data_IF_001069523764
#
_entry.id   IF_001069523764
#
_cell.length_a   1.000
_cell.length_b   1.000
_cell.length_c   1.000
_cell.angle_alpha   90.00
_cell.angle_beta   90.00
_cell.angle_gamma   90.00
#
_symmetry.space_group_name_H-M   'P 1'
#
loop_
_entity.id
_entity.type
_entity.pdbx_description
1 polymer ?
#
# COMPACT_ATOMS: atom_id res chain seq x y z
N UNK A 1 -45.96 4.30 4.96
CA UNK A 1 -45.24 3.47 6.03
C UNK A 1 -44.35 3.29 6.58
N UNK A 2 -44.15 3.35 8.08
CA UNK A 2 -42.64 3.82 8.62
C UNK A 2 -41.75 2.80 9.34
N UNK A 3 -40.64 2.76 8.62
CA UNK A 3 -39.37 1.36 9.11
C UNK A 3 -38.98 1.89 10.14
N UNK A 4 -38.66 1.44 11.17
CA UNK A 4 -37.69 1.27 12.19
C UNK A 4 -36.27 0.90 11.64
N UNK A 5 -35.21 1.96 11.35
CA UNK A 5 -33.83 1.15 10.91
C UNK A 5 -32.92 1.36 12.05
N UNK A 6 -32.07 0.62 12.59
CA UNK A 6 -31.28 0.85 12.71
C UNK A 6 -30.38 2.21 12.46
N UNK A 7 -29.53 2.95 13.09
CA UNK A 7 -28.80 4.62 12.96
C UNK A 7 -27.22 3.47 12.08
N UNK A 8 -26.79 2.72 12.53
CA UNK A 8 -25.20 2.34 11.78
C UNK A 8 -25.67 1.90 10.42
N UNK A 9 -27.43 1.10 10.70
CA UNK A 9 -27.41 0.26 8.82
C UNK A 9 -28.32 1.84 7.99
N UNK A 10 -28.63 2.23 8.43
CA UNK A 10 -28.50 3.67 8.08
C UNK A 10 -27.71 4.17 7.11
N UNK A 11 -26.88 4.44 7.96
CA UNK A 11 -25.51 4.86 7.73
C UNK A 11 -24.90 4.25 6.37
N UNK A 12 -25.08 2.70 6.38
CA UNK A 12 -24.30 2.09 5.56
C UNK A 12 -25.53 1.91 4.29
N UNK A 13 -26.56 2.47 4.45
CA UNK A 13 -27.68 2.24 3.12
C UNK A 13 -27.48 3.94 2.71
N UNK A 14 -26.62 4.93 3.39
CA UNK A 14 -26.40 6.33 2.90
C UNK A 14 -25.37 5.98 1.60
N UNK A 15 -24.36 5.18 2.19
CA UNK A 15 -22.95 5.32 1.54
C UNK A 15 -23.23 4.60 0.66
N UNK A 16 -23.77 2.95 0.71
CA UNK A 16 -24.45 2.56 -0.90
C UNK A 16 -24.82 3.33 -1.44
N UNK A 17 -26.17 4.07 -1.19
CA UNK A 17 -26.79 4.66 -1.76
C UNK A 17 -26.12 5.83 -2.96
N UNK A 18 -25.15 7.14 -2.09
CA UNK A 18 -24.18 7.36 -2.48
C UNK A 18 -23.32 6.67 -3.66
N UNK A 19 -22.61 5.59 -3.53
CA UNK A 19 -21.79 5.10 -4.50
C UNK A 19 -22.46 4.86 -6.06
N UNK A 20 -23.82 4.18 -5.75
CA UNK A 20 -24.69 4.21 -6.63
C UNK A 20 -25.10 5.30 -7.54
N UNK A 21 -25.18 6.60 -6.53
CA UNK A 21 -25.54 7.95 -7.10
C UNK A 21 -26.84 8.09 -6.79
N UNK A 22 -27.97 6.93 -6.57
CA UNK A 22 -28.60 6.68 -5.72
C UNK A 22 -29.49 7.50 -4.54
N UNK A 23 -30.48 8.10 -4.16
CA UNK A 23 -31.29 8.14 -3.32
C UNK A 23 -31.46 6.79 -2.35
N UNK A 24 -31.41 6.70 -0.86
CA UNK A 24 -30.90 5.66 0.12
C UNK A 24 -32.66 4.84 -0.33
N UNK A 25 -33.93 6.11 -0.22
CA UNK A 25 -35.24 5.24 -0.62
C UNK A 25 -35.09 4.70 -1.85
N UNK A 26 -34.64 5.21 -2.96
CA UNK A 26 -34.48 4.58 -4.31
C UNK A 26 -33.69 3.17 -4.59
N UNK A 27 -32.55 3.15 -3.70
CA UNK A 27 -31.67 1.70 -3.32
C UNK A 27 -32.81 0.63 -3.20
N UNK A 28 -33.44 1.15 -1.72
CA UNK A 28 -34.23 0.26 -1.58
C UNK A 28 -35.51 -0.34 -2.11
N UNK A 29 -35.94 1.12 -3.03
CA UNK A 29 -37.14 0.20 -3.48
C UNK A 29 -36.23 -0.65 -4.89
N UNK A 30 -36.19 -0.49 -5.49
CA UNK A 30 -35.00 -1.21 -6.53
C UNK A 30 -34.40 -2.55 -6.48
N UNK A 31 -34.05 -2.82 -4.79
CA UNK A 31 -33.66 -3.89 -4.02
C UNK A 31 -34.98 -5.00 -3.74
N UNK A 32 -36.24 -4.31 -3.81
CA UNK A 32 -37.28 -4.30 -3.27
C UNK A 32 -37.93 -5.23 -4.39
N UNK A 33 -37.68 -4.38 -5.80
CA UNK A 33 -38.41 -4.86 -7.07
C UNK A 33 -37.86 -5.39 -7.32
N UNK A 34 -36.44 -6.16 -7.39
CA UNK A 34 -35.70 -7.21 -8.03
C UNK A 34 -35.70 -8.31 -7.27
N UNK A 35 -36.29 -8.45 -5.73
CA UNK A 35 -36.55 -9.41 -4.86
C UNK A 35 -37.91 -9.97 -5.19
N UNK A 36 -38.59 -9.00 -5.61
CA UNK A 36 -39.95 -9.70 -6.14
C UNK A 36 -39.83 -10.08 -7.35
N UNK A 37 -39.44 -9.37 -8.50
CA UNK A 37 -39.08 -9.67 -9.71
C UNK A 37 -38.11 -11.40 -9.83
N UNK A 38 -37.58 -11.74 -9.20
CA UNK A 38 -36.57 -13.18 -8.93
C UNK A 38 -37.66 -13.95 -8.26
N UNK A 39 -38.33 -13.58 -6.92
CA UNK A 39 -39.52 -14.66 -6.50
C UNK A 39 -40.70 -15.40 -7.65
N UNK A 40 -41.42 -13.86 -9.01
CA UNK A 40 -41.98 -14.11 -9.62
C UNK A 40 -41.66 -15.10 -10.62
N UNK A 41 -39.50 -15.34 -11.14
CA UNK A 41 -39.51 -15.93 -12.21
C UNK A 41 -38.66 -17.10 -11.74
N UNK A 42 -39.22 -17.20 -10.53
CA UNK A 42 -38.76 -18.75 -9.32
C UNK A 42 -37.42 -18.78 -8.81
N UNK A 43 -36.54 -17.94 -8.76
CA UNK A 43 -35.33 -17.84 -8.83
C UNK A 43 -34.78 -17.77 -6.74
N UNK A 44 -34.25 -19.11 -6.61
CA UNK A 44 -34.42 -19.08 -4.97
C UNK A 44 -33.66 -17.95 -4.25
N UNK A 45 -34.32 -17.44 -3.43
CA UNK A 45 -33.64 -16.23 -2.91
C UNK A 45 -32.48 -16.56 -2.13
N UNK A 46 -31.46 -15.95 -2.27
CA UNK A 46 -30.13 -16.45 -1.97
C UNK A 46 -29.94 -16.65 -0.37
N UNK A 47 -30.02 -17.43 0.04
CA UNK A 47 -30.19 -17.62 1.43
C UNK A 47 -29.07 -17.14 2.14
N UNK A 48 -29.19 -15.73 2.96
CA UNK A 48 -28.06 -15.41 3.97
C UNK A 48 -27.56 -16.08 4.56
N UNK A 49 -28.27 -17.74 4.89
CA UNK A 49 -27.56 -18.86 5.81
C UNK A 49 -26.89 -19.93 5.17
N UNK A 50 -25.49 -19.40 4.57
CA UNK A 50 -24.84 -20.40 3.79
C UNK A 50 -23.39 -19.89 3.21
N UNK A 51 -22.63 -20.72 3.82
CA UNK A 51 -21.09 -19.71 3.08
C UNK A 51 -21.25 -19.45 1.88
N UNK A 52 -21.51 -18.39 1.39
CA UNK A 52 -21.14 -18.07 -0.14
C UNK A 52 -20.22 -18.68 -0.94
N UNK A 53 -20.72 -19.86 -1.30
CA UNK A 53 -19.23 -20.38 -2.33
C UNK A 53 -18.02 -19.49 -2.80
N UNK A 54 -18.28 -18.22 -3.09
CA UNK A 54 -17.50 -17.46 -3.60
C UNK A 54 -16.20 -17.15 -2.26
N UNK A 55 -17.08 -16.57 -1.20
CA UNK A 55 -16.78 -16.45 -0.11
C UNK A 55 -15.29 -17.67 0.63
N UNK A 56 -15.72 -19.02 0.52
CA UNK A 56 -15.26 -20.75 0.00
C UNK A 56 -14.45 -20.38 -0.08
N UNK A 57 -14.00 -19.87 -1.59
CA UNK A 57 -13.36 -20.15 -2.73
C UNK A 57 -12.14 -18.97 -2.47
N UNK A 58 -12.19 -18.43 -1.65
CA UNK A 58 -11.73 -16.99 -1.70
C UNK A 58 -10.65 -17.32 -0.30
N UNK A 59 -11.48 -17.84 0.93
CA UNK A 59 -10.41 -18.61 1.88
C UNK A 59 -10.05 -20.19 1.47
N UNK A 60 -10.50 -20.59 0.66
CA UNK A 60 -9.31 -21.69 -0.13
C UNK A 60 -8.33 -21.18 -0.80
N UNK A 61 -8.51 -19.69 -1.57
CA UNK A 61 -7.39 -19.61 -2.59
C UNK A 61 -6.46 -18.42 -1.38
N UNK A 62 -6.70 -18.12 -0.35
CA UNK A 62 -5.88 -17.80 0.54
C UNK A 62 -4.95 -18.51 1.68
N UNK A 63 -5.73 -19.73 1.85
CA UNK A 63 -5.19 -20.96 2.99
C UNK A 63 -3.81 -21.97 1.69
N UNK A 64 -4.35 -21.69 0.71
CA UNK A 64 -3.29 -21.95 -0.75
C UNK A 64 -2.27 -20.91 -0.70
N UNK A 65 -2.38 -20.04 -0.85
CA UNK A 65 -1.53 -18.41 -0.42
C UNK A 65 -0.65 -18.43 0.43
N UNK A 66 -1.00 -18.97 1.63
CA UNK A 66 -0.18 -19.01 2.92
C UNK A 66 0.77 -20.17 2.72
N UNK A 67 0.39 -21.45 2.55
CA UNK A 67 0.79 -22.86 2.47
C UNK A 67 2.52 -22.15 1.65
N UNK A 68 2.06 -21.44 0.30
CA UNK A 68 3.59 -21.57 -0.75
C UNK A 68 4.14 -20.32 -0.27
N UNK A 69 3.87 -19.06 0.84
CA UNK A 69 4.40 -18.24 1.52
C UNK A 69 5.54 -18.84 2.33
N UNK A 70 4.68 -19.90 3.07
CA UNK A 70 5.98 -21.19 4.08
C UNK A 70 6.51 -22.11 3.50
N UNK A 71 6.39 -22.44 2.90
CA UNK A 71 7.47 -23.29 1.39
C UNK A 71 8.68 -22.42 0.67
N UNK A 72 8.22 -21.04 0.43
CA UNK A 72 9.03 -20.08 0.14
C UNK A 72 10.04 -19.81 1.21
N UNK A 73 9.59 -19.40 2.53
CA UNK A 73 10.68 -18.69 3.65
C UNK A 73 11.11 -20.20 4.42
N UNK A 74 10.66 -21.21 4.14
CA UNK A 74 11.67 -22.77 4.71
C UNK A 74 12.53 -22.53 3.49
N UNK A 75 12.54 -22.41 2.08
CA UNK A 75 13.15 -22.18 1.17
C UNK A 75 14.46 -21.60 1.64
N UNK A 76 14.25 -20.11 1.84
CA UNK A 76 15.06 -18.71 2.19
C UNK A 76 16.12 -19.35 3.24
N UNK A 77 15.49 -20.30 4.05
CA UNK A 77 16.01 -20.65 5.82
C UNK A 77 16.76 -22.01 5.68
N UNK A 78 16.40 -22.92 4.43
CA UNK A 78 17.49 -23.44 4.23
C UNK A 78 18.89 -23.52 3.22
N UNK A 79 18.94 -22.33 2.79
CA UNK A 79 20.22 -21.88 1.92
C UNK A 79 21.61 -22.06 2.95
N UNK A 80 22.93 -23.16 2.22
CA UNK A 80 23.80 -23.23 2.94
C UNK A 80 24.65 -21.95 3.23
N UNK A 81 24.41 -21.52 4.68
CA UNK A 81 25.76 -20.84 4.96
C UNK A 81 27.20 -21.05 4.71
N UNK A 82 28.00 -20.52 3.43
CA UNK A 82 29.21 -20.56 2.98
C UNK A 82 29.97 -20.33 4.00
N UNK A 83 31.06 -21.24 4.79
CA UNK A 83 31.53 -20.40 5.79
C UNK A 83 32.78 -19.45 5.67
N UNK A 84 32.75 -18.65 5.81
CA UNK A 84 33.95 -17.44 5.52
C UNK A 84 34.87 -17.41 6.23
N UNK A 85 36.28 -17.47 5.60
CA UNK A 85 37.61 -17.75 6.71
C UNK A 85 37.95 -16.49 7.56
N UNK A 86 38.03 -17.38 8.85
CA UNK A 86 38.42 -16.24 9.59
C UNK A 86 39.83 -15.66 9.66
N UNK A 87 40.41 -14.30 9.30
CA UNK A 87 41.35 -13.49 10.03
C UNK A 87 41.68 -12.76 10.72
N UNK A 88 41.96 -13.55 11.77
CA UNK A 88 42.93 -12.88 12.64
C UNK A 88 43.92 -11.82 12.60
N UNK A 89 44.34 -10.89 12.54
CA UNK A 89 45.33 -9.94 12.49
C UNK A 89 44.69 -7.93 12.69
N UNK A 90 45.33 -7.73 13.95
CA UNK A 90 45.67 -6.39 14.45
C UNK A 90 47.43 -6.26 14.61
N UNK A 91 48.36 -4.94 15.06
CA UNK A 91 47.75 -3.67 14.62
C UNK A 91 48.69 -2.89 13.28
N UNK A 92 49.53 -1.77 13.28
CA UNK A 92 49.42 -0.63 13.83
C UNK A 92 48.91 0.74 13.22
N UNK A 93 48.10 1.30 13.77
CA UNK A 93 48.35 2.63 14.35
C UNK A 93 49.23 3.62 13.54
N UNK A 94 48.92 4.57 12.39
CA UNK A 94 49.75 5.76 12.74
C UNK A 94 48.63 7.38 12.68
N UNK A 95 49.25 8.34 13.42
CA UNK A 95 48.37 9.48 13.72
C UNK A 95 49.32 10.62 12.63
N UNK A 96 48.84 11.34 11.80
CA UNK A 96 49.25 12.86 11.81
C UNK A 96 47.79 13.56 10.97
N UNK A 97 47.35 14.43 11.02
CA UNK A 97 47.46 15.62 11.45
C UNK A 97 47.42 16.69 10.36
N UNK A 98 46.28 17.49 10.76
CA UNK A 98 45.57 18.76 10.03
C UNK A 98 46.15 18.95 8.54
N UNK A 99 45.25 20.50 7.82
CA UNK A 99 44.78 21.59 8.22
C UNK A 99 43.64 22.06 7.05
N UNK A 100 42.64 22.82 7.26
CA UNK A 100 41.88 24.24 6.98
C UNK A 100 42.02 24.30 5.65
N UNK A 101 40.95 24.92 4.67
CA UNK A 101 39.54 25.24 4.78
C UNK A 101 39.09 25.78 3.38
N UNK A 102 37.41 25.56 3.56
CA UNK A 102 36.87 27.26 3.08
C UNK A 102 35.57 26.57 2.27
N UNK A 103 34.93 27.73 2.03
CA UNK A 103 33.44 27.62 2.40
C UNK A 103 32.67 27.81 0.99
N UNK A 104 31.83 27.19 0.43
CA UNK A 104 30.83 27.59 -0.61
C UNK A 104 29.27 26.79 -0.44
N UNK A 105 28.28 27.98 -0.41
CA UNK A 105 26.86 27.19 0.73
C UNK A 105 26.03 26.78 -0.80
N UNK A 106 25.91 25.60 -1.06
CA UNK A 106 24.75 24.55 -1.99
C UNK A 106 24.22 23.84 -1.14
N UNK A 107 22.68 24.20 -0.56
CA UNK A 107 21.80 22.92 -0.82
C UNK A 107 21.96 21.28 -0.25
N UNK A 108 21.36 21.72 1.23
CA UNK A 108 20.97 20.28 2.13
C UNK A 108 19.86 19.34 1.63
N UNK A 109 20.58 18.39 0.28
CA UNK A 109 19.55 17.07 0.74
C UNK A 109 20.13 16.07 -0.80
N UNK A 110 21.70 15.73 -0.54
CA UNK A 110 22.32 14.48 -1.24
C UNK A 110 22.80 14.08 -0.31
N UNK A 111 22.67 13.31 1.05
CA UNK A 111 22.98 12.95 2.00
C UNK A 111 22.05 11.56 2.44
N UNK A 112 21.88 10.55 1.49
CA UNK A 112 21.73 9.71 1.02
C UNK A 112 21.31 8.52 0.10
N UNK A 113 22.22 8.92 -0.62
CA UNK A 113 22.97 7.82 -1.97
C UNK A 113 24.40 7.48 -1.42
N UNK A 114 24.98 6.15 -0.21
CA UNK A 114 26.22 5.85 -0.59
C UNK A 114 25.94 4.38 -0.73
N UNK A 115 24.72 3.81 -1.04
CA UNK A 115 24.39 2.91 -1.76
C UNK A 115 23.37 2.87 -2.54
N UNK A 116 23.32 3.44 -3.81
CA UNK A 116 22.28 3.52 -4.75
C UNK A 116 21.05 3.44 -4.42
N UNK A 117 20.79 3.26 -3.34
CA UNK A 117 19.24 3.08 -2.74
C UNK A 117 18.65 4.28 -1.97
N UNK A 118 17.66 4.58 -2.88
CA UNK A 118 16.98 5.89 -2.85
C UNK A 118 15.56 5.54 -1.75
N UNK A 119 15.84 6.17 -0.71
CA UNK A 119 14.50 6.70 0.21
C UNK A 119 13.27 6.50 -0.06
N UNK A 120 12.16 5.83 0.25
CA UNK A 120 10.54 5.69 -0.57
C UNK A 120 10.02 7.39 -0.63
N UNK A 121 10.24 8.27 0.21
CA UNK A 121 9.79 9.67 0.03
C UNK A 121 10.00 10.11 -1.04
N UNK A 122 11.81 10.30 -1.68
CA UNK A 122 12.67 10.85 -2.46
C UNK A 122 12.07 10.07 -3.63
N UNK A 123 11.97 8.60 -4.16
CA UNK A 123 11.23 8.22 -5.23
C UNK A 123 9.68 8.59 -5.26
N UNK A 124 9.09 8.74 -4.61
CA UNK A 124 7.52 9.58 -4.61
C UNK A 124 7.78 10.60 -5.35
N UNK A 125 8.34 11.66 -4.38
CA UNK A 125 8.78 12.94 -5.80
C UNK A 125 9.36 12.74 -6.85
N UNK A 126 10.02 11.88 -7.21
CA UNK A 126 10.52 12.01 -8.35
C UNK A 126 9.51 11.50 -9.03
N UNK A 127 8.97 10.37 -8.81
CA UNK A 127 7.78 10.16 -9.95
C UNK A 127 6.59 10.86 -9.65
N UNK A 128 6.18 11.79 -8.91
CA UNK A 128 4.89 13.10 -9.03
C UNK A 128 5.62 13.72 -9.96
N UNK A 129 7.08 14.45 -9.78
CA UNK A 129 7.24 15.61 -10.78
C UNK A 129 7.78 15.16 -12.38
N UNK A 130 7.77 13.78 -11.97
CA UNK A 130 7.89 13.22 -14.01
C UNK A 130 6.53 13.04 -14.32
N UNK A 131 5.70 12.34 -13.46
CA UNK A 131 4.15 11.63 -14.00
C UNK A 131 3.19 12.86 -13.51
N UNK A 132 3.32 13.85 -13.00
CA UNK A 132 2.31 14.79 -12.24
C UNK A 132 1.58 13.73 -11.06
N UNK A 133 0.81 14.49 -10.70
CA UNK A 133 -0.32 14.17 -9.74
C UNK A 133 -0.84 12.92 -9.88
N UNK A 134 -0.93 11.62 -8.85
CA UNK A 134 -0.99 10.32 -9.24
C UNK A 134 -1.74 9.71 -8.20
N UNK A 135 -2.58 8.66 -8.06
CA UNK A 135 -2.71 7.74 -7.18
C UNK A 135 -2.06 6.90 -6.32
N UNK A 136 -1.93 6.59 -4.98
CA UNK A 136 -1.19 6.16 -4.29
C UNK A 136 -0.88 4.73 -4.93
N UNK A 137 -1.70 4.18 -5.80
CA UNK A 137 -1.66 2.90 -6.18
C UNK A 137 -0.67 2.99 -7.42
N UNK A 138 -0.82 3.98 -8.58
CA UNK A 138 -0.62 4.57 -9.16
C UNK A 138 1.12 4.29 -8.98
N UNK A 139 1.62 5.45 -8.01
CA UNK A 139 3.06 5.64 -7.43
C UNK A 139 3.69 4.29 -7.16
N UNK A 140 2.96 3.69 -6.23
CA UNK A 140 3.72 2.37 -5.89
C UNK A 140 4.13 1.47 -7.16
N UNK A 141 3.12 1.52 -7.84
CA UNK A 141 3.48 0.68 -9.48
C UNK A 141 4.59 1.17 -10.26
N UNK A 142 4.90 3.02 -10.58
CA UNK A 142 5.53 3.42 -11.15
C UNK A 142 7.05 3.42 -10.05
N UNK A 143 7.48 3.56 -9.18
CA UNK A 143 8.08 3.14 -7.78
C UNK A 143 8.71 1.55 -8.46
N UNK A 144 7.89 0.60 -8.19
CA UNK A 144 8.67 -0.34 -8.48
C UNK A 144 8.69 -0.75 -10.33
N UNK A 145 8.64 -0.10 -10.90
CA UNK A 145 9.05 -0.38 -12.07
C UNK A 145 10.37 0.59 -12.23
N UNK A 146 10.73 1.86 -11.68
CA UNK A 146 11.81 2.13 -11.68
C UNK A 146 13.10 1.20 -10.54
N UNK A 147 12.26 0.30 -9.89
CA UNK A 147 13.08 -1.05 -9.13
C UNK A 147 14.54 0.11 -8.36
N UNK A 148 14.55 1.53 -7.67
CA UNK A 148 15.44 2.36 -6.85
C UNK A 148 14.92 2.38 -5.63
N UNK A 149 13.96 1.93 -5.34
CA UNK A 149 13.84 1.77 -3.93
C UNK A 149 13.76 0.34 -3.47
N UNK A 150 14.86 0.14 -2.99
CA UNK A 150 14.66 -1.39 -1.90
C UNK A 150 14.05 -1.14 -0.54
N UNK A 151 12.77 -1.90 0.14
CA UNK A 151 12.03 -2.57 1.17
C UNK A 151 13.34 -2.85 1.87
N UNK A 152 13.38 -1.79 3.24
CA UNK A 152 14.29 -2.34 4.60
C UNK A 152 14.59 -4.07 5.02
N UNK A 153 13.63 -4.72 5.02
CA UNK A 153 13.09 -5.71 6.01
C UNK A 153 12.19 -6.83 5.68
N UNK A 154 11.26 -6.33 4.60
CA UNK A 154 10.44 -7.20 3.86
C UNK A 154 10.55 -7.08 2.56
N UNK A 155 10.54 -8.65 1.72
CA UNK A 155 10.35 -9.14 0.44
C UNK A 155 9.17 -8.44 -0.09
N UNK A 156 7.83 -7.78 0.62
CA UNK A 156 6.76 -7.43 0.21
C UNK A 156 6.77 -6.80 -0.67
N UNK A 157 6.47 -6.66 -1.69
CA UNK A 157 6.19 -5.51 -3.09
C UNK A 157 5.39 -4.03 -2.22
N UNK A 158 6.11 -3.36 -2.58
CA UNK A 158 5.72 -1.77 -2.63
C UNK A 158 4.01 -1.85 -2.85
N UNK A 159 3.24 -1.22 -1.40
CA UNK A 159 1.43 -1.25 -1.87
C UNK A 159 1.82 0.06 -1.85
N UNK A 160 -0.21 0.50 -2.41
CA UNK A 160 -0.65 1.52 -2.36
C UNK A 160 -0.72 2.08 -0.62
N UNK A 161 -0.91 1.05 0.47
CA UNK A 161 -0.93 1.22 1.71
C UNK A 161 0.58 2.00 2.11
N UNK A 162 1.76 1.58 2.05
CA UNK A 162 3.34 1.54 2.16
C UNK A 162 2.88 3.34 1.79
N UNK A 163 2.46 3.31 0.58
CA UNK A 163 2.84 4.98 -0.16
C UNK A 163 1.77 5.72 0.62
N UNK A 164 1.17 5.78 0.64
CA UNK A 164 -0.26 6.49 1.36
C UNK A 164 0.50 6.93 3.27
N UNK A 165 1.05 5.57 3.73
CA UNK A 165 1.95 5.75 5.23
C UNK A 165 2.86 6.55 5.19
N UNK A 166 3.58 6.78 4.11
CA UNK A 166 4.51 7.25 3.74
C UNK A 166 4.55 9.00 3.64
N UNK A 167 3.38 9.13 2.62
CA UNK A 167 2.56 10.37 2.33
C UNK A 167 1.90 11.09 3.63
N UNK A 168 1.62 10.39 4.55
CA UNK A 168 0.69 10.67 5.56
C UNK A 168 1.70 11.14 7.05
N UNK A 169 2.87 10.42 6.79
CA UNK A 169 3.93 10.64 7.83
C UNK A 169 4.05 12.20 7.99
N UNK A 170 4.07 12.94 9.40
CA UNK A 170 3.80 14.39 9.76
C UNK A 170 5.41 14.69 9.36
N UNK A 171 6.48 14.17 9.15
CA UNK A 171 7.60 14.48 8.77
C UNK A 171 7.86 14.69 7.21
N UNK A 172 7.11 14.00 6.69
CA UNK A 172 7.08 14.59 5.06
C UNK A 172 5.49 14.86 4.34
N UNK A 173 4.79 14.64 4.99
CA UNK A 173 3.41 15.48 4.95
C UNK A 173 3.11 16.80 4.15
N UNK A 174 4.48 17.91 4.51
CA UNK A 174 3.98 18.96 4.28
C UNK A 174 4.81 19.33 2.60
N UNK A 175 5.39 18.16 2.35
CA UNK A 175 5.72 18.18 1.21
C UNK A 175 4.74 17.43 0.13
N UNK A 176 3.30 16.71 0.07
CA UNK A 176 2.63 16.45 -0.42
C UNK A 176 1.48 17.25 -0.06
N UNK A 177 0.49 17.40 -1.23
CA UNK A 177 -0.76 17.69 -1.41
C UNK A 177 -1.50 16.72 -1.71
N UNK A 178 -3.08 16.49 -1.03
CA UNK A 178 -3.89 15.52 -1.63
C UNK A 178 -5.39 16.27 -2.06
N UNK A 179 -5.08 16.19 -3.68
CA UNK A 179 -6.51 16.68 -4.51
C UNK A 179 -7.10 15.82 -4.65
N UNK A 180 -8.04 15.64 -4.79
CA UNK A 180 -9.52 14.66 -5.57
C UNK A 180 -8.90 13.37 -5.74
N UNK A 181 -8.54 12.97 -4.27
CA UNK A 181 -7.90 11.53 -4.26
C UNK A 181 -6.32 11.27 -5.03
N UNK A 182 -5.66 12.47 -5.66
CA UNK A 182 -4.79 12.58 -5.84
C UNK A 182 -3.29 13.16 -5.19
N UNK A 183 -2.04 12.56 -5.02
CA UNK A 183 -1.21 13.18 -4.08
C UNK A 183 -0.12 13.66 -5.55
N UNK A 184 0.13 14.81 -4.74
CA UNK A 184 1.01 15.61 -5.78
C UNK A 184 1.93 16.33 -4.65
N UNK A 185 2.64 17.32 -5.40
CA UNK A 185 4.13 17.98 -4.44
C UNK A 185 3.02 19.34 -3.87
N UNK A 186 3.68 19.68 -2.53
CA UNK A 186 3.12 21.06 -2.55
C UNK A 186 3.79 21.94 -2.62
N UNK A 187 3.69 23.09 -3.47
CA UNK A 187 4.30 24.38 -3.40
C UNK A 187 4.87 24.51 -2.69
#
# INVERSE_FOLDING_TARGET
MAIRVDPRRLTLLKELAAAEGLRPGQLVQRWVEERLDAERSGQPAPSVVGPDPRVAAIEATLAALAARIDEVAQRMQAAPSEPAPRRRGRPPKARTAATSSAAAPRSPTAASSRNGHVGLHDEIIAVIAERGPSTAAELAIAIRERGRYQPPRSSKPLDAATVNSRVSNPVYRARFRRSEGRIGLAD
#
